data_IF_820168395327
#
_entry.id   IF_820168395327
#
_cell.length_a   1.000
_cell.length_b   1.000
_cell.length_c   1.000
_cell.angle_alpha   90.00
_cell.angle_beta   90.00
_cell.angle_gamma   90.00
#
_symmetry.space_group_name_H-M   'P 1'
#
loop_
_entity.id
_entity.type
_entity.pdbx_description
1 polymer ?
#
# COMPACT_ATOMS: atom_id res chain seq x y z
N UNK A 1 -11.78 1.10 14.03
CA UNK A 1 -11.76 0.07 12.75
C UNK A 1 -10.59 0.68 11.68
N UNK A 2 -10.31 -0.29 11.23
CA UNK A 2 -8.70 0.59 10.08
C UNK A 2 -9.51 0.42 8.94
N UNK A 3 -8.92 1.33 7.99
CA UNK A 3 -8.96 1.23 5.70
C UNK A 3 -7.74 0.44 5.84
N UNK A 4 -8.18 -0.61 5.30
CA UNK A 4 -7.14 -1.34 4.25
C UNK A 4 -6.87 -1.14 2.98
N UNK A 5 -6.12 -0.76 2.19
CA UNK A 5 -5.70 -0.59 1.24
C UNK A 5 -4.50 -1.92 0.12
N UNK A 6 -4.50 -2.33 -0.81
CA UNK A 6 -3.77 -3.36 -1.34
C UNK A 6 -3.55 -2.37 -3.07
N UNK A 7 -1.80 -2.48 -3.13
CA UNK A 7 -1.06 -2.14 -4.34
C UNK A 7 -0.85 -4.39 -4.95
N UNK A 8 -1.13 -4.33 -5.95
CA UNK A 8 -0.97 -5.27 -6.93
C UNK A 8 -0.24 -4.77 -7.94
N UNK A 9 1.30 -5.19 -7.72
CA UNK A 9 2.09 -4.75 -8.68
C UNK A 9 2.58 -5.50 -9.53
N UNK A 10 2.62 -5.15 -11.05
CA UNK A 10 2.99 -6.22 -11.70
C UNK A 10 4.95 -6.67 -11.81
N UNK A 11 5.36 -5.29 -11.21
CA UNK A 11 7.11 -5.55 -11.22
C UNK A 11 7.09 -5.88 -9.44
N UNK A 12 8.96 -6.02 -9.07
CA UNK A 12 8.69 -5.58 -7.95
C UNK A 12 8.93 -4.10 -7.45
N UNK A 13 8.27 -3.85 -6.02
CA UNK A 13 8.43 -2.51 -5.57
C UNK A 13 9.67 -2.40 -4.95
N UNK A 14 10.97 -1.33 -6.16
CA UNK A 14 11.97 -1.43 -5.16
C UNK A 14 12.32 -0.20 -4.36
N UNK A 15 12.89 0.32 -3.90
CA UNK A 15 12.80 1.03 -2.37
C UNK A 15 12.91 2.05 -3.26
N UNK A 16 13.37 2.58 -4.25
CA UNK A 16 12.88 3.98 -5.23
C UNK A 16 11.52 4.42 -5.59
N UNK A 17 10.93 3.18 -5.69
CA UNK A 17 9.59 3.23 -5.96
C UNK A 17 8.55 3.61 -4.86
N UNK A 18 8.94 2.78 -3.40
CA UNK A 18 8.19 2.86 -2.35
C UNK A 18 8.77 4.09 -2.33
N UNK A 19 9.70 4.76 -2.36
CA UNK A 19 10.12 6.34 -1.81
C UNK A 19 9.27 7.49 -2.25
N UNK A 20 9.28 7.54 -3.70
CA UNK A 20 8.51 8.16 -4.74
C UNK A 20 6.99 7.76 -4.48
N UNK A 21 6.47 6.96 -4.20
CA UNK A 21 4.84 6.48 -3.56
C UNK A 21 4.53 6.92 -2.02
N UNK A 22 5.83 7.36 -1.18
CA UNK A 22 5.14 8.12 -0.07
C UNK A 22 5.69 9.67 -0.44
N UNK A 23 6.37 10.49 -1.43
CA UNK A 23 6.59 11.40 -1.76
C UNK A 23 5.11 11.72 -2.00
N UNK A 24 4.50 10.99 -2.89
CA UNK A 24 3.50 11.29 -3.54
C UNK A 24 2.24 11.53 -2.67
N UNK A 25 2.57 10.48 -1.77
CA UNK A 25 1.07 10.82 -0.89
C UNK A 25 1.61 11.82 0.24
N UNK A 26 1.99 12.09 0.37
CA UNK A 26 2.97 13.84 1.27
C UNK A 26 4.09 13.96 1.58
N UNK A 27 4.55 15.44 0.89
CA UNK A 27 6.00 15.19 1.06
C UNK A 27 6.49 15.97 2.73
N UNK A 28 5.85 15.92 3.15
CA UNK A 28 5.58 16.39 4.91
C UNK A 28 5.88 15.60 6.15
N UNK A 29 5.09 14.05 4.85
CA UNK A 29 5.15 12.78 5.99
C UNK A 29 6.68 12.40 7.00
N UNK A 30 6.28 12.09 7.83
CA UNK A 30 7.80 11.76 8.68
C UNK A 30 7.46 9.75 8.46
N UNK A 31 8.93 9.60 8.71
CA UNK A 31 8.55 8.12 8.05
C UNK A 31 9.58 7.38 9.63
N UNK A 32 8.64 6.01 9.94
CA UNK A 32 9.48 5.56 10.72
C UNK A 32 9.30 3.69 10.27
N UNK A 33 10.41 2.99 10.97
CA UNK A 33 10.73 1.27 10.27
C UNK A 33 10.18 0.63 11.72
N UNK A 34 9.84 -0.18 11.68
CA UNK A 34 9.67 -1.27 12.83
C UNK A 34 10.46 -2.49 12.20
N UNK A 35 11.79 -2.57 11.91
CA UNK A 35 12.83 -3.53 11.67
C UNK A 35 12.42 -4.91 11.71
N UNK A 36 11.78 -5.58 13.46
CA UNK A 36 11.12 -6.43 13.54
C UNK A 36 9.89 -7.72 12.97
N UNK A 37 9.40 -6.16 12.47
CA UNK A 37 8.16 -6.85 11.56
C UNK A 37 7.67 -5.99 10.34
N UNK A 38 9.12 -5.89 9.75
CA UNK A 38 9.15 -5.12 8.01
C UNK A 38 8.04 -4.06 7.56
N UNK A 39 7.36 -3.50 8.72
CA UNK A 39 6.74 -2.30 8.77
C UNK A 39 7.44 -0.95 8.38
N UNK A 40 6.34 -0.07 7.72
CA UNK A 40 6.67 1.12 7.15
C UNK A 40 5.90 2.01 7.99
N UNK A 41 6.13 3.11 8.69
CA UNK A 41 4.59 3.95 9.04
C UNK A 41 5.16 5.54 8.42
N UNK A 42 3.79 6.19 8.34
CA UNK A 42 3.98 7.12 8.14
C UNK A 42 3.09 7.87 8.87
N UNK A 43 3.75 9.17 9.47
CA UNK A 43 2.73 10.27 10.46
C UNK A 43 2.88 11.50 9.62
N UNK A 44 1.52 12.16 10.04
CA UNK A 44 1.84 13.07 9.72
C UNK A 44 2.36 14.43 10.84
N UNK A 45 3.13 15.58 10.57
CA UNK A 45 3.82 16.22 10.80
C UNK A 45 3.57 16.39 12.43
N UNK A 46 2.68 16.51 13.01
CA UNK A 46 1.23 16.55 14.52
C UNK A 46 1.84 15.07 15.51
N UNK A 47 2.23 14.17 14.61
CA UNK A 47 2.35 12.97 15.23
C UNK A 47 1.32 11.81 15.30
N UNK A 48 0.38 12.07 14.46
CA UNK A 48 -1.18 10.78 14.02
C UNK A 48 -0.28 10.21 12.77
N UNK A 49 -0.70 8.78 13.18
CA UNK A 49 -0.57 7.85 11.91
C UNK A 49 -1.46 8.18 10.90
N UNK A 50 -1.24 7.80 9.99
CA UNK A 50 -0.85 8.21 8.36
C UNK A 50 -1.55 6.63 7.98
N UNK A 51 -0.39 5.74 7.50
CA UNK A 51 0.01 4.74 7.09
C UNK A 51 0.47 4.00 7.70
N UNK A 52 0.25 2.49 7.92
CA UNK A 52 1.30 1.39 8.16
C UNK A 52 1.32 0.32 6.71
N UNK A 53 2.25 0.10 6.40
CA UNK A 53 2.61 -0.71 5.11
C UNK A 53 3.75 -1.65 5.29
N UNK A 54 2.97 -3.14 4.50
CA UNK A 54 4.18 -4.30 4.82
C UNK A 54 5.24 -4.28 3.32
N UNK A 55 6.45 -4.85 3.66
CA UNK A 55 6.77 -5.11 2.53
C UNK A 55 6.52 -6.17 1.42
N UNK A 56 6.52 -5.97 0.57
CA UNK A 56 6.12 -6.27 -0.93
C UNK A 56 6.30 -8.14 -1.08
N UNK A 57 5.43 -8.86 -1.45
CA UNK A 57 4.93 -10.08 -1.11
C UNK A 57 4.47 -10.83 -2.31
N UNK A 58 5.33 -11.71 -3.31
CA UNK A 58 5.32 -12.36 -4.35
C UNK A 58 4.11 -13.54 -3.75
N UNK A 59 2.62 -13.34 -4.58
CA UNK A 59 1.61 -13.98 -4.92
C UNK A 59 1.77 -14.63 -6.02
N UNK A 60 1.88 -16.49 -6.07
CA UNK A 60 1.93 -17.00 -7.16
C UNK A 60 1.31 -17.94 -7.26
N UNK A 61 -0.18 -17.82 -6.28
CA UNK A 61 -1.13 -18.92 -6.36
C UNK A 61 -2.08 -18.31 -7.52
N UNK A 62 -2.79 -18.60 -8.74
CA UNK A 62 -3.48 -18.14 -9.60
C UNK A 62 -4.67 -17.77 -8.96
N UNK A 63 -5.83 -16.93 -8.85
CA UNK A 63 -6.55 -16.31 -8.04
C UNK A 63 -7.05 -16.39 -7.07
N UNK A 64 -5.35 -16.68 -6.25
CA UNK A 64 -5.41 -15.89 -5.45
C UNK A 64 -5.86 -14.02 -4.47
N UNK A 65 -5.53 -13.43 -5.21
CA UNK A 65 -6.02 -12.02 -5.43
C UNK A 65 -7.44 -11.71 -5.19
N UNK A 66 -8.30 -12.55 -6.22
CA UNK A 66 -9.57 -12.51 -6.09
C UNK A 66 -10.25 -13.23 -4.91
N UNK A 67 -9.95 -14.62 -4.50
CA UNK A 67 -9.91 -15.12 -3.43
C UNK A 67 -10.40 -14.30 -2.13
N UNK A 68 -9.09 -13.69 -2.15
CA UNK A 68 -9.11 -12.92 -0.64
C UNK A 68 -9.76 -11.20 -0.61
N UNK A 69 -9.62 -10.54 -2.29
CA UNK A 69 -9.32 -9.32 -2.19
C UNK A 69 -11.41 -9.26 -2.65
N UNK A 70 -11.87 -10.41 -3.07
CA UNK A 70 -13.30 -10.35 -4.22
C UNK A 70 -13.49 -9.45 -5.10
N UNK A 71 -12.11 -8.72 -5.78
CA UNK A 71 -11.82 -8.67 -7.31
C UNK A 71 -12.28 -9.28 -8.46
N UNK A 72 -13.26 -8.79 -9.47
CA UNK A 72 -13.58 -9.54 -10.43
C UNK A 72 -12.91 -9.41 -11.58
N UNK A 73 -12.00 -8.29 -12.20
CA UNK A 73 -11.29 -8.27 -12.76
C UNK A 73 -9.74 -9.65 -12.85
N UNK A 74 -9.45 -10.23 -13.84
CA UNK A 74 -8.48 -10.76 -14.21
C UNK A 74 -6.74 -10.16 -13.58
N UNK A 75 -6.02 -10.61 -12.27
CA UNK A 75 -5.21 -9.91 -11.92
C UNK A 75 -3.78 -11.14 -12.07
N UNK A 76 -3.23 -10.95 -13.15
CA UNK A 76 -1.74 -11.23 -13.75
C UNK A 76 -1.23 -12.20 -12.34
N UNK A 77 -0.47 -13.49 -12.59
CA UNK A 77 -0.19 -14.34 -11.83
C UNK A 77 1.21 -15.04 -12.30
N UNK A 78 2.53 -14.22 -11.52
CA UNK A 78 2.45 -13.95 -10.14
C UNK A 78 2.38 -12.52 -10.44
N UNK A 79 2.24 -11.79 -8.78
CA UNK A 79 1.43 -10.73 -8.54
C UNK A 79 2.32 -10.36 -7.30
N UNK A 80 2.77 -9.10 -7.33
CA UNK A 80 3.53 -8.36 -6.17
C UNK A 80 2.61 -7.87 -5.19
N UNK A 81 2.27 -8.31 -3.83
CA UNK A 81 1.18 -7.57 -3.16
C UNK A 81 1.90 -6.47 -2.39
N UNK A 82 1.25 -5.75 -2.13
CA UNK A 82 2.04 -4.44 -1.11
C UNK A 82 0.78 -3.82 0.04
N UNK A 83 0.30 -4.50 1.33
CA UNK A 83 -1.03 -3.79 1.90
C UNK A 83 -0.59 -2.91 2.71
N UNK A 84 -1.79 -1.90 2.95
CA UNK A 84 -1.05 -1.02 3.98
C UNK A 84 -2.31 -0.89 4.33
N UNK A 85 -2.53 0.06 5.84
CA UNK A 85 -3.18 -0.17 6.79
C UNK A 85 -3.43 1.38 7.47
N UNK A 86 -4.31 2.33 7.14
CA UNK A 86 -4.45 3.08 8.16
C UNK A 86 -5.71 3.66 8.93
N UNK A 87 -5.74 4.47 9.71
CA UNK A 87 -6.87 4.74 10.90
C UNK A 87 -8.17 5.19 10.20
N UNK A 88 -8.94 4.25 9.95
CA UNK A 88 -10.17 4.29 9.33
C UNK A 88 -11.11 5.30 9.74
N UNK A 89 -11.33 6.13 10.54
CA UNK A 89 -12.09 7.47 10.93
C UNK A 89 -11.47 8.66 10.95
N UNK A 90 -9.75 8.69 10.19
CA UNK A 90 -9.03 10.12 9.82
C UNK A 90 -9.21 9.69 8.29
N UNK A 91 -9.89 10.67 7.93
CA UNK A 91 -10.04 11.45 6.25
C UNK A 91 -8.73 11.78 5.39
N UNK A 92 -7.58 12.38 6.60
CA UNK A 92 -6.78 12.70 6.03
C UNK A 92 -5.65 11.22 5.65
N UNK A 93 -5.74 10.25 6.36
CA UNK A 93 -4.89 9.20 6.69
C UNK A 93 -5.31 8.50 5.55
N UNK A 94 -6.69 8.67 5.92
CA UNK A 94 -7.21 7.26 4.16
C UNK A 94 -7.17 8.33 2.85
N UNK A 95 -6.63 9.53 2.46
CA UNK A 95 -6.22 10.31 1.31
C UNK A 95 -4.56 9.52 1.18
N UNK A 96 -4.18 9.77 2.34
CA UNK A 96 -2.63 9.35 2.21
C UNK A 96 -2.39 7.99 1.71
N UNK A 97 -3.40 7.14 2.27
CA UNK A 97 -3.36 5.71 1.95
C UNK A 97 -3.89 5.05 0.23
N UNK A 98 -4.96 5.83 -0.10
CA UNK A 98 -4.96 6.13 -1.41
C UNK A 98 -4.17 6.42 -2.48
N UNK A 99 -3.50 7.58 -2.02
CA UNK A 99 -2.52 8.00 -2.76
C UNK A 99 -1.18 7.35 -3.10
N UNK A 100 -0.95 6.53 -1.83
CA UNK A 100 0.45 5.77 -1.67
C UNK A 100 0.56 4.22 -2.63
N UNK A 101 -1.07 3.96 -2.24
CA UNK A 101 -1.17 2.90 -2.96
C UNK A 101 -1.57 3.09 -4.49
N UNK A 102 -1.97 4.21 -4.89
CA UNK A 102 -2.11 4.20 -6.58
C UNK A 102 -0.86 4.80 -6.75
N UNK A 103 0.15 5.29 -6.12
CA UNK A 103 1.55 6.15 -7.00
C UNK A 103 2.07 4.31 -7.28
N UNK A 104 1.98 3.57 -6.16
CA UNK A 104 2.58 2.17 -6.48
C UNK A 104 2.50 1.21 -7.22
N UNK A 105 0.99 1.18 -7.36
CA UNK A 105 0.75 0.68 -8.56
C UNK A 105 0.51 1.52 -9.43
N UNK A 106 1.01 2.74 -10.17
CA UNK A 106 1.29 3.14 -11.09
C UNK A 106 2.75 3.18 -11.60
N UNK A 107 3.49 3.25 -10.54
CA UNK A 107 4.95 2.80 -11.02
C UNK A 107 5.15 1.69 -11.19
N UNK A 108 4.24 0.15 -10.99
CA UNK A 108 4.96 -1.02 -11.35
C UNK A 108 3.51 -1.55 -12.05
N UNK A 109 3.10 -0.79 -13.28
CA UNK A 109 2.17 -1.16 -14.09
C UNK A 109 0.71 -1.49 -13.36
N UNK A 110 0.75 -1.49 -12.13
CA UNK A 110 -0.08 -2.24 -11.34
C UNK A 110 -1.50 -1.34 -11.14
N UNK A 111 -2.49 -2.36 -10.15
CA UNK A 111 -3.46 -2.46 -9.61
C UNK A 111 -3.49 -1.80 -8.12
N UNK A 112 -4.84 -0.92 -7.71
CA UNK A 112 -5.11 -0.75 -6.08
C UNK A 112 -6.20 -1.31 -6.20
N UNK A 113 -6.93 -2.22 -4.98
CA UNK A 113 -7.51 -2.32 -4.24
C UNK A 113 -8.38 -1.69 -2.68
N UNK A 114 -9.72 -1.63 -2.46
CA UNK A 114 -9.43 -0.42 -1.28
C UNK A 114 -10.67 -1.36 -0.24
N UNK A 115 -10.42 -1.13 0.90
CA UNK A 115 -11.50 -2.11 1.49
C UNK A 115 -12.81 -1.45 1.95
N UNK A 116 -13.03 -0.37 1.33
CA UNK A 116 -14.24 0.78 1.35
C UNK A 116 -14.28 1.35 -0.03
#
# INVERSE_FOLDING_TARGET
>A
MTFDMVALCREQPDTTVVIAAMQAAGPKLKVNTIEEAQLIELYHPDGRLMLTTEGARLVQVPGEPRRLLGITDEVPTPVWWVESRSPGADPDAEAVAREFTRALAAQTEGMSWSSR
#
